data_IF_858768440738
#
_entry.id   IF_858768440738
#
_cell.length_a   1.000
_cell.length_b   1.000
_cell.length_c   1.000
_cell.angle_alpha   90.00
_cell.angle_beta   90.00
_cell.angle_gamma   90.00
#
_symmetry.space_group_name_H-M   'P 1'
#
loop_
_entity.id
_entity.type
_entity.pdbx_description
1 polymer ?
#
# COMPACT_ATOMS: atom_id res chain seq x y z
N UNK A 1 -21.03 -6.44 6.67
CA UNK A 1 -19.50 -6.09 6.74
C UNK A 1 -18.97 -7.48 6.55
N UNK A 2 -18.24 -7.23 6.09
CA UNK A 2 -17.26 -8.72 5.95
C UNK A 2 -15.83 -7.99 6.35
N UNK A 3 -15.55 -9.50 7.33
CA UNK A 3 -14.26 -9.55 7.33
C UNK A 3 -13.46 -10.55 6.73
N UNK A 4 -11.95 -10.14 5.83
CA UNK A 4 -11.28 -11.08 5.40
C UNK A 4 -10.08 -11.64 6.32
N UNK A 5 -10.28 -12.87 6.20
CA UNK A 5 -9.46 -13.84 7.02
C UNK A 5 -8.25 -13.43 6.17
N UNK A 6 -7.08 -12.81 7.00
CA UNK A 6 -5.55 -12.65 6.55
C UNK A 6 -4.83 -13.29 7.20
N UNK A 7 -4.10 -14.76 6.69
CA UNK A 7 -3.09 -15.51 7.29
C UNK A 7 -1.77 -14.98 8.03
N UNK A 8 -1.30 -15.00 9.06
CA UNK A 8 -0.09 -14.98 9.86
C UNK A 8 1.06 -14.98 8.68
N UNK A 9 1.31 -13.59 8.76
CA UNK A 9 3.29 -13.58 7.77
C UNK A 9 3.11 -13.74 6.26
N UNK A 10 1.59 -13.30 6.07
CA UNK A 10 1.28 -13.03 4.68
C UNK A 10 1.17 -11.90 4.31
N UNK A 11 2.09 -10.60 4.78
CA UNK A 11 2.17 -9.14 3.75
C UNK A 11 1.56 -9.30 2.64
N UNK A 12 2.13 -9.91 1.42
CA UNK A 12 1.84 -9.96 0.04
C UNK A 12 0.75 -9.94 -0.55
N UNK A 13 -0.70 -10.28 0.88
CA UNK A 13 -1.91 -10.87 0.35
C UNK A 13 -2.63 -9.71 1.38
N UNK A 14 -2.00 -8.63 1.52
CA UNK A 14 -2.57 -7.73 2.47
C UNK A 14 -2.02 -6.04 1.44
N UNK A 15 -3.07 -5.61 0.95
CA UNK A 15 -3.22 -4.41 -0.27
C UNK A 15 -2.45 -3.39 0.69
N UNK A 16 -2.72 -2.73 2.02
CA UNK A 16 -1.92 -1.73 2.22
C UNK A 16 -0.59 -1.83 2.17
N UNK A 17 -0.10 -3.16 2.34
CA UNK A 17 1.94 -2.81 2.48
C UNK A 17 1.86 -2.65 1.19
N UNK A 18 1.41 -2.79 0.29
CA UNK A 18 1.91 -2.58 -1.16
C UNK A 18 1.85 -1.23 -1.23
N UNK A 19 0.56 -0.14 -0.72
CA UNK A 19 0.44 1.26 -0.11
C UNK A 19 1.95 1.38 0.02
N UNK A 20 1.96 1.05 1.48
CA UNK A 20 3.59 1.47 1.98
C UNK A 20 4.76 1.44 1.65
N UNK A 21 4.86 0.53 0.99
CA UNK A 21 6.29 0.16 -0.08
C UNK A 21 6.26 1.53 -1.21
N UNK A 22 4.87 1.38 -1.82
CA UNK A 22 5.36 2.72 -2.75
C UNK A 22 5.17 3.67 -2.42
N UNK A 23 4.44 4.32 -1.54
CA UNK A 23 4.95 5.61 -0.65
C UNK A 23 6.47 5.69 0.06
N UNK A 24 7.17 4.70 0.75
CA UNK A 24 8.24 4.96 1.17
C UNK A 24 9.94 5.01 0.03
N UNK A 25 8.97 3.93 -0.80
CA UNK A 25 10.38 3.35 -2.10
C UNK A 25 10.32 4.71 -3.50
N UNK A 26 8.94 5.13 -3.53
CA UNK A 26 8.85 5.70 -5.34
C UNK A 26 7.93 7.12 -4.75
N UNK A 27 7.19 7.30 -3.97
CA UNK A 27 6.64 8.93 -3.66
C UNK A 27 6.72 9.67 -2.59
N UNK A 28 7.76 9.02 -1.88
CA UNK A 28 8.41 10.31 -0.78
C UNK A 28 9.57 10.48 -1.18
N UNK A 29 10.08 11.42 -1.66
CA UNK A 29 11.37 11.90 -1.60
C UNK A 29 11.94 12.23 -0.67
N UNK A 30 13.53 12.65 -0.80
CA UNK A 30 14.70 12.32 0.18
C UNK A 30 14.36 14.08 1.04
N UNK A 31 13.93 15.11 0.62
CA UNK A 31 13.82 16.16 1.06
C UNK A 31 12.39 16.04 2.24
N UNK A 32 11.60 15.31 1.93
CA UNK A 32 10.30 15.34 2.86
C UNK A 32 10.71 14.72 4.48
N UNK A 33 11.55 13.54 4.36
CA UNK A 33 12.18 13.16 5.79
C UNK A 33 12.89 14.38 6.11
N UNK A 34 13.16 15.12 6.16
CA UNK A 34 14.49 16.09 6.21
C UNK A 34 13.82 16.87 8.12
N UNK A 35 12.34 16.28 7.93
CA UNK A 35 11.58 16.73 9.52
C UNK A 35 10.63 15.75 9.91
N UNK A 36 10.08 15.70 10.93
CA UNK A 36 8.80 15.10 11.12
C UNK A 36 7.48 15.70 10.63
N UNK A 37 7.83 17.38 10.57
CA UNK A 37 6.55 17.96 10.07
C UNK A 37 6.59 17.56 8.90
N UNK A 38 7.31 17.61 7.67
CA UNK A 38 7.75 17.39 6.30
C UNK A 38 7.56 16.29 6.13
N UNK A 39 7.46 15.07 6.69
CA UNK A 39 7.78 13.47 6.38
C UNK A 39 5.57 13.70 6.71
N UNK A 40 4.86 14.26 7.41
CA UNK A 40 3.78 13.91 7.96
C UNK A 40 2.79 14.64 6.83
N UNK A 41 3.66 16.10 6.66
CA UNK A 41 2.77 16.40 5.61
C UNK A 41 2.81 15.89 4.26
N UNK A 42 4.05 15.50 3.56
CA UNK A 42 4.23 14.63 2.60
C UNK A 42 3.41 13.60 2.82
N UNK A 43 3.05 12.47 3.61
CA UNK A 43 2.57 11.36 3.75
C UNK A 43 0.82 11.55 3.45
N UNK A 44 0.41 12.66 4.01
CA UNK A 44 -1.34 13.09 4.10
C UNK A 44 -1.16 13.74 3.03
N UNK A 45 -0.54 14.36 1.90
CA UNK A 45 -0.76 14.81 0.66
C UNK A 45 -1.15 13.76 -0.09
N UNK A 46 -0.14 12.96 -0.42
CA UNK A 46 -0.03 11.70 -0.70
C UNK A 46 -1.34 10.73 -0.64
N UNK A 47 -1.44 10.62 0.56
CA UNK A 47 -2.94 9.62 0.93
C UNK A 47 -3.78 10.51 0.31
N UNK A 48 -3.75 12.02 0.66
CA UNK A 48 -5.40 12.94 -0.08
C UNK A 48 -5.36 12.55 -1.22
N UNK A 49 -4.09 12.35 -2.17
CA UNK A 49 -4.47 12.40 -3.57
C UNK A 49 -4.14 10.90 -4.09
N UNK A 50 -4.44 9.44 -3.23
CA UNK A 50 -4.00 8.09 -3.68
C UNK A 50 -5.26 8.24 -4.39
N UNK A 51 -5.10 7.23 -5.27
CA UNK A 51 -5.87 7.17 -6.29
C UNK A 51 -6.34 8.24 -7.91
N UNK A 52 -5.71 9.34 -7.63
CA UNK A 52 -5.63 10.04 -8.89
C UNK A 52 -4.51 10.40 -9.36
N UNK A 53 -3.40 11.19 -8.85
CA UNK A 53 -1.91 11.11 -8.82
C UNK A 53 -1.17 10.19 -8.22
N UNK A 54 -1.63 9.27 -7.28
CA UNK A 54 -0.34 8.05 -6.95
C UNK A 54 -1.45 7.30 -6.94
N UNK A 55 -0.95 6.09 -7.86
CA UNK A 55 -1.52 4.97 -8.56
C UNK A 55 -0.74 3.44 -8.52
N UNK A 56 -1.56 2.58 -7.55
CA UNK A 56 -1.06 0.91 -8.03
C UNK A 56 -1.79 0.36 -8.37
N UNK A 57 -1.50 -0.44 -9.24
CA UNK A 57 -2.37 -1.36 -9.94
C UNK A 57 -2.14 -3.23 -8.99
N UNK A 58 -3.19 -3.00 -8.32
CA UNK A 58 -3.61 -4.41 -7.48
C UNK A 58 -3.70 -5.41 -8.74
N UNK A 59 -3.89 -5.08 -9.74
CA UNK A 59 -4.25 -6.58 -10.59
C UNK A 59 -3.21 -7.77 -9.93
N UNK A 60 -2.12 -8.10 -10.07
CA UNK A 60 -1.68 -8.85 -9.57
C UNK A 60 -1.39 -9.49 -8.51
N UNK A 61 -2.18 -8.66 -7.23
CA UNK A 61 -2.52 -9.09 -5.88
C UNK A 61 -3.70 -9.87 -6.16
N UNK A 62 -4.39 -9.70 -6.68
CA UNK A 62 -5.79 -10.01 -6.90
C UNK A 62 -5.61 -11.37 -7.13
N UNK A 63 -5.04 -11.94 -8.47
CA UNK A 63 -4.42 -12.96 -9.23
C UNK A 63 -4.22 -13.96 -7.73
N UNK A 64 -3.36 -13.03 -7.06
CA UNK A 64 -2.32 -13.83 -6.00
C UNK A 64 -3.08 -14.72 -5.07
N UNK A 65 -4.08 -13.83 -4.74
CA UNK A 65 -5.56 -14.05 -3.75
C UNK A 65 -6.18 -15.05 -4.36
N UNK A 66 -6.85 -15.34 -5.60
CA UNK A 66 -7.96 -15.68 -6.21
C UNK A 66 -6.98 -17.35 -6.59
N UNK A 67 -5.78 -17.79 -6.65
CA UNK A 67 -5.24 -18.49 -6.93
C UNK A 67 -5.12 -19.04 -5.35
N UNK A 68 -5.27 -18.40 -4.12
CA UNK A 68 -4.62 -18.71 -3.02
C UNK A 68 -6.29 -19.45 -2.22
N UNK A 69 -7.35 -19.10 -2.74
CA UNK A 69 -8.63 -19.19 -2.53
C UNK A 69 -8.89 -20.65 -3.28
N UNK A 70 -8.75 -20.35 -4.64
CA UNK A 70 -9.00 -21.91 -5.54
C UNK A 70 -8.40 -23.45 -4.97
N UNK A 71 -6.95 -23.14 -3.98
CA UNK A 71 -5.91 -23.98 -3.59
C UNK A 71 -6.17 -24.32 -2.31
N UNK A 72 -6.98 -24.05 -1.59
CA UNK A 72 -7.47 -24.79 -0.47
C UNK A 72 -8.50 -25.33 -0.29
#
# INVERSE_FOLDING_TARGET
>A
MYLFFLPAYSPHLNPIELVWKSLKYRWLKKVDYNSWACLKKAIFAIIRNFGQDYKIDFSELANRNMIKINSA
#
